data_IF_469756184675
#
_entry.id   IF_469756184675
#
_cell.length_a   1.000
_cell.length_b   1.000
_cell.length_c   1.000
_cell.angle_alpha   90.00
_cell.angle_beta   90.00
_cell.angle_gamma   90.00
#
_symmetry.space_group_name_H-M   'P 1'
#
loop_
_entity.id
_entity.type
_entity.pdbx_description
1 polymer ?
#
# COMPACT_ATOMS: atom_id res chain seq x y z
N UNK A 1 21.05 -3.97 2.08
CA UNK A 1 20.16 -4.19 3.06
C UNK A 1 19.42 -3.12 3.53
N UNK A 2 18.41 -2.65 2.80
CA UNK A 2 17.68 -1.23 3.24
C UNK A 2 16.77 -2.49 4.12
N UNK A 3 17.22 -2.18 5.66
CA UNK A 3 15.80 -2.42 6.73
C UNK A 3 14.66 -2.40 6.33
N UNK A 4 13.52 -2.89 6.53
CA UNK A 4 12.02 -2.37 6.73
C UNK A 4 12.07 -2.32 7.87
N UNK A 5 12.11 -0.63 7.76
CA UNK A 5 11.56 -0.15 9.11
C UNK A 5 9.72 -0.35 9.25
N UNK A 6 9.99 -0.87 10.39
CA UNK A 6 8.25 -0.95 10.69
C UNK A 6 8.20 0.08 11.77
N UNK A 7 7.16 0.96 11.84
CA UNK A 7 6.64 1.85 12.91
C UNK A 7 4.97 1.86 13.05
N UNK A 8 4.92 2.24 13.85
CA UNK A 8 3.58 1.67 14.59
C UNK A 8 2.54 3.32 14.86
N UNK A 9 1.78 2.98 13.79
CA UNK A 9 0.72 3.85 13.47
C UNK A 9 -0.52 4.08 14.17
N UNK A 10 -1.34 5.10 14.14
CA UNK A 10 -2.69 5.40 14.70
C UNK A 10 -3.41 4.83 13.53
N UNK A 11 -3.76 3.67 13.16
CA UNK A 11 -4.99 3.19 12.28
C UNK A 11 -6.19 3.14 12.86
N UNK A 12 -7.33 4.66 11.85
CA UNK A 12 -8.78 4.58 12.87
C UNK A 12 -9.62 4.47 12.25
N UNK A 13 -9.65 2.93 11.51
CA UNK A 13 -10.51 1.83 11.16
C UNK A 13 -10.69 0.83 11.74
N UNK A 14 -11.11 -0.35 11.68
CA UNK A 14 -11.24 -1.81 11.72
C UNK A 14 -11.80 -2.41 10.09
N UNK A 15 -11.68 -3.55 10.53
CA UNK A 15 -11.60 -4.88 9.39
C UNK A 15 -12.25 -5.40 9.67
N UNK A 16 -13.99 -5.37 8.83
CA UNK A 16 -15.27 -6.40 9.32
C UNK A 16 -15.60 -7.45 8.54
N UNK A 17 -15.78 -8.04 8.68
CA UNK A 17 -15.90 -9.82 7.57
C UNK A 17 -15.04 -8.96 5.96
N UNK A 18 -13.66 -8.63 6.21
CA UNK A 18 -12.86 -8.19 4.91
C UNK A 18 -13.52 -6.98 4.22
N UNK A 19 -13.97 -6.44 4.92
CA UNK A 19 -13.99 -4.76 4.59
C UNK A 19 -13.34 -3.84 5.65
N UNK A 20 -12.92 -2.58 5.38
CA UNK A 20 -12.89 -1.56 5.76
C UNK A 20 -14.11 -0.80 6.60
N UNK A 21 -14.08 -1.01 8.00
CA UNK A 21 -15.23 -0.06 9.00
C UNK A 21 -14.78 1.16 9.31
N UNK A 22 -15.62 2.20 9.24
CA UNK A 22 -15.17 3.64 9.47
C UNK A 22 -15.78 3.40 11.22
N UNK A 23 -14.88 3.95 12.07
CA UNK A 23 -15.64 4.24 13.30
C UNK A 23 -16.56 5.50 13.32
N UNK A 24 -17.52 5.64 13.84
CA UNK A 24 -18.31 6.46 14.37
C UNK A 24 -17.86 7.40 15.59
N UNK A 25 -17.94 8.50 15.66
CA UNK A 25 -16.67 9.27 16.53
C UNK A 25 -16.93 9.38 18.03
N UNK A 26 -18.04 8.91 18.44
CA UNK A 26 -18.20 8.19 19.84
C UNK A 26 -17.69 6.92 20.02
N UNK A 27 -18.12 5.96 19.18
CA UNK A 27 -17.06 4.72 19.24
C UNK A 27 -15.87 4.48 19.34
N UNK A 28 -15.09 5.37 18.27
CA UNK A 28 -13.69 5.50 18.31
C UNK A 28 -13.22 5.97 19.55
N UNK A 29 -13.70 7.31 20.76
CA UNK A 29 -13.49 7.50 21.84
C UNK A 29 -13.64 6.55 22.80
N UNK A 30 -14.62 5.95 23.21
CA UNK A 30 -14.78 5.15 24.03
C UNK A 30 -13.82 3.76 23.75
N UNK A 31 -13.56 3.30 22.82
CA UNK A 31 -12.62 2.01 22.15
C UNK A 31 -11.02 2.48 22.58
N UNK A 32 -10.69 3.81 22.28
CA UNK A 32 -9.61 4.19 22.06
C UNK A 32 -9.16 5.47 22.55
N UNK A 33 -9.75 5.60 23.97
CA UNK A 33 -9.50 7.22 24.27
C UNK A 33 -8.15 7.66 24.42
N UNK A 34 -6.69 6.82 24.65
CA UNK A 34 -5.71 7.32 24.54
C UNK A 34 -4.97 8.05 23.07
N UNK A 35 -5.63 7.35 22.20
CA UNK A 35 -5.77 7.91 20.69
C UNK A 35 -6.47 8.79 20.28
N UNK A 36 -7.25 8.67 20.55
CA UNK A 36 -8.18 10.40 20.47
C UNK A 36 -7.50 11.21 20.77
N UNK A 37 -7.18 11.40 22.84
CA UNK A 37 -6.71 12.48 23.12
C UNK A 37 -5.38 13.01 22.80
N UNK A 38 -4.52 11.36 22.31
CA UNK A 38 -3.35 12.28 21.14
C UNK A 38 -3.73 13.14 20.38
N UNK A 39 -4.65 12.78 19.28
CA UNK A 39 -5.19 13.47 17.87
C UNK A 39 -5.63 14.54 18.21
N UNK A 40 -6.06 14.90 19.24
CA UNK A 40 -6.92 16.23 19.59
C UNK A 40 -5.90 17.16 20.02
N UNK A 41 -5.17 17.25 20.11
CA UNK A 41 -3.45 17.79 20.24
C UNK A 41 -3.57 18.34 18.64
N UNK A 42 -3.54 17.75 18.05
CA UNK A 42 -3.12 17.96 16.41
C UNK A 42 -4.55 18.58 15.55
N UNK A 43 -5.80 18.20 15.96
CA UNK A 43 -7.03 18.56 15.71
C UNK A 43 -7.21 19.86 14.33
N UNK A 44 -7.08 21.20 14.82
CA UNK A 44 -7.15 21.99 13.87
C UNK A 44 -5.80 21.57 12.83
N UNK A 45 -4.43 21.14 12.92
CA UNK A 45 -4.13 20.76 11.52
C UNK A 45 -4.75 19.70 10.97
N UNK A 46 -5.28 18.87 11.69
CA UNK A 46 -5.80 17.47 10.71
C UNK A 46 -7.13 18.31 10.13
N UNK A 47 -7.62 18.89 10.88
CA UNK A 47 -9.06 19.74 9.67
C UNK A 47 -8.64 20.44 8.87
N UNK A 48 -7.70 21.04 8.63
CA UNK A 48 -7.16 21.70 7.50
C UNK A 48 -6.20 21.27 6.24
N UNK A 49 -6.34 20.05 6.57
CA UNK A 49 -5.76 18.93 5.22
C UNK A 49 -6.95 18.99 4.21
N UNK A 50 -6.05 18.76 2.58
CA UNK A 50 -7.01 18.17 1.97
C UNK A 50 -7.36 16.50 2.08
N UNK A 51 -8.80 16.84 2.55
CA UNK A 51 -9.47 15.39 2.65
C UNK A 51 -10.44 15.32 1.86
N UNK A 52 -10.61 13.62 1.55
CA UNK A 52 -12.17 13.53 1.13
C UNK A 52 -12.90 13.87 1.84
N UNK A 53 -14.22 14.75 1.18
CA UNK A 53 -15.51 15.16 1.64
C UNK A 53 -16.12 14.44 2.74
N UNK A 54 -16.01 12.99 2.51
CA UNK A 54 -17.14 12.40 3.86
C UNK A 54 -16.06 12.02 5.21
N UNK A 55 -14.55 12.15 5.07
CA UNK A 55 -13.62 11.94 6.07
C UNK A 55 -13.94 12.61 7.24
N UNK A 56 -13.74 11.96 8.56
CA UNK A 56 -13.62 12.35 10.08
C UNK A 56 -12.11 13.15 9.73
N UNK A 57 -12.13 14.21 10.75
CA UNK A 57 -11.17 14.61 11.45
C UNK A 57 -9.63 13.69 11.84
N UNK A 58 -10.56 13.03 12.10
CA UNK A 58 -8.97 12.08 12.68
C UNK A 58 -8.95 10.62 11.26
N UNK A 59 -9.24 10.95 10.55
CA UNK A 59 -9.53 9.64 9.67
C UNK A 59 -8.01 9.92 8.55
N UNK A 60 -7.57 9.36 7.86
CA UNK A 60 -6.44 9.56 6.44
C UNK A 60 -7.32 10.35 5.72
N UNK A 61 -6.61 10.89 5.04
CA UNK A 61 -7.68 12.60 3.95
C UNK A 61 -7.86 11.68 2.57
N UNK A 62 -7.24 10.22 2.80
CA UNK A 62 -7.51 9.57 1.60
C UNK A 62 -7.82 7.64 2.02
N UNK A 63 -8.95 7.11 1.48
CA UNK A 63 -9.28 6.24 2.39
C UNK A 63 -9.48 4.89 1.11
N UNK A 64 -9.36 5.40 0.15
CA UNK A 64 -9.70 4.13 -1.37
C UNK A 64 -8.62 3.21 -1.56
N UNK A 65 -7.49 3.25 -0.92
CA UNK A 65 -6.55 2.62 -1.20
C UNK A 65 -6.30 1.22 0.37
N UNK A 66 -7.15 1.72 1.04
CA UNK A 66 -7.20 0.76 2.15
C UNK A 66 -8.03 -0.36 2.43
N UNK A 67 -9.13 -0.75 1.51
CA UNK A 67 -9.92 -1.33 1.48
C UNK A 67 -9.50 -2.79 1.29
N UNK A 68 -8.26 -3.18 1.22
CA UNK A 68 -8.16 -4.71 0.69
C UNK A 68 -6.48 -5.18 1.61
N UNK A 69 -6.21 -4.34 2.63
CA UNK A 69 -4.97 -4.40 3.03
C UNK A 69 -4.61 -5.27 4.32
N UNK A 70 -5.94 -5.95 4.51
CA UNK A 70 -6.05 -6.76 5.86
C UNK A 70 -5.80 -8.45 4.86
N UNK A 71 -4.75 -8.30 4.73
CA UNK A 71 -4.53 -9.71 3.64
C UNK A 71 -2.77 -9.71 3.54
N UNK A 72 -2.11 -10.57 3.11
CA UNK A 72 -0.84 -10.62 2.33
C UNK A 72 -1.05 -10.29 1.74
N UNK A 73 0.56 -9.18 0.57
CA UNK A 73 0.43 -9.05 -0.27
C UNK A 73 2.15 -8.65 -0.27
N UNK A 74 2.25 -8.08 -1.88
CA UNK A 74 3.47 -8.15 -2.28
C UNK A 74 3.58 -6.14 -2.18
N UNK A 75 4.43 -5.98 -2.04
CA UNK A 75 4.91 -4.44 -2.21
C UNK A 75 6.28 -4.87 -3.03
N UNK A 76 5.94 -3.33 -3.86
CA UNK A 76 7.46 -2.91 -5.01
C UNK A 76 7.17 -1.36 -4.64
N UNK A 77 8.78 -0.99 -4.83
CA UNK A 77 8.70 0.59 -5.17
C UNK A 77 7.93 1.07 -6.45
N UNK A 78 7.76 1.96 -6.79
CA UNK A 78 7.30 2.83 -7.86
C UNK A 78 8.36 3.43 -8.61
N UNK A 79 9.59 3.39 -7.72
CA UNK A 79 11.05 4.06 -8.69
C UNK A 79 11.96 2.25 -8.17
N UNK A 80 12.96 2.07 -10.22
CA UNK A 80 13.30 1.10 -10.03
C UNK A 80 14.83 1.28 -10.46
N UNK A 81 15.33 0.76 -10.20
CA UNK A 81 17.16 1.24 -10.96
C UNK A 81 17.93 0.48 -11.52
N UNK A 82 18.20 -0.81 -10.60
CA UNK A 82 19.15 -1.29 -10.97
C UNK A 82 18.22 -3.27 -11.40
N UNK A 83 17.56 -3.71 -10.43
CA UNK A 83 16.55 -4.82 -10.16
C UNK A 83 14.94 -3.78 -9.35
N UNK A 84 14.54 -5.32 -9.70
CA UNK A 84 13.27 -5.25 -9.23
C UNK A 84 12.99 -5.50 -7.80
N UNK A 85 12.73 -5.09 -6.59
CA UNK A 85 12.80 -5.83 -5.38
C UNK A 85 11.09 -5.86 -4.96
N UNK A 86 10.77 -7.04 -4.72
CA UNK A 86 9.56 -6.97 -3.95
C UNK A 86 9.45 -7.66 -2.83
N UNK A 87 8.67 -7.36 -1.92
CA UNK A 87 8.58 -7.66 -0.37
C UNK A 87 7.34 -8.45 0.04
N UNK A 88 7.21 -9.52 0.22
CA UNK A 88 5.86 -9.89 1.27
C UNK A 88 5.82 -9.44 2.19
N UNK A 89 4.65 -8.60 2.67
CA UNK A 89 3.90 -7.95 3.77
C UNK A 89 3.25 -9.25 4.63
N UNK A 90 2.73 -9.29 5.38
CA UNK A 90 1.58 -9.22 6.49
C UNK A 90 0.37 -8.87 6.52
N UNK A 91 -0.64 -9.30 6.65
CA UNK A 91 -2.02 -8.81 7.12
C UNK A 91 -2.03 -7.36 7.85
N UNK A 92 -1.25 -7.56 8.84
CA UNK A 92 -0.98 -6.40 9.72
C UNK A 92 -0.18 -5.34 9.68
N UNK A 93 -0.02 -5.24 8.50
CA UNK A 93 1.21 -3.82 7.92
C UNK A 93 0.27 -2.99 7.21
N UNK A 94 0.64 -2.13 7.04
CA UNK A 94 -0.07 -1.13 5.77
C UNK A 94 1.58 -0.77 5.13
N UNK A 95 1.37 -0.54 3.73
CA UNK A 95 2.28 0.05 3.69
C UNK A 95 1.96 1.82 3.23
N UNK A 96 3.52 2.74 3.91
CA UNK A 96 3.18 3.74 3.79
C UNK A 96 3.55 4.51 2.09
N UNK A 97 4.53 3.62 1.23
CA UNK A 97 4.35 4.20 -0.15
C UNK A 97 4.52 2.93 -1.32
N UNK A 98 4.41 3.08 -2.06
CA UNK A 98 5.13 1.56 -3.25
C UNK A 98 4.01 1.42 -3.63
N UNK A 99 3.83 0.29 -4.69
CA UNK A 99 2.76 -0.68 -5.64
C UNK A 99 2.46 -1.94 -4.49
N UNK A 100 1.33 -1.73 -4.08
CA UNK A 100 0.96 -3.39 -3.31
C UNK A 100 0.28 -3.80 -3.88
N UNK A 101 0.40 -5.37 -4.54
CA UNK A 101 -0.32 -6.24 -5.11
C UNK A 101 -1.08 -7.50 -4.27
N UNK A 102 -2.10 -7.48 -4.81
CA UNK A 102 -3.25 -8.31 -3.65
C UNK A 102 -3.85 -9.42 -4.53
N UNK A 103 -3.64 -10.94 -4.30
CA UNK A 103 -4.18 -11.78 -4.14
C UNK A 103 -5.39 -11.62 -5.11
N UNK A 104 -5.98 -12.43 -6.37
CA UNK A 104 -7.25 -12.21 -6.68
C UNK A 104 -7.73 -13.46 -5.89
N UNK A 105 -7.51 -14.33 -5.88
CA UNK A 105 -7.76 -16.11 -5.52
C UNK A 105 -6.90 -16.70 -4.81
N UNK A 106 -6.63 -17.78 -4.51
CA UNK A 106 -5.85 -18.67 -3.50
C UNK A 106 -4.17 -18.50 -4.04
N UNK A 107 -4.04 -17.51 -5.28
CA UNK A 107 -2.59 -17.77 -5.80
C UNK A 107 -1.56 -17.37 -4.90
N UNK A 108 -0.77 -18.51 -5.54
CA UNK A 108 0.60 -18.19 -4.01
C UNK A 108 0.96 -17.21 -4.33
N UNK A 109 1.65 -16.25 -3.96
CA UNK A 109 2.24 -14.68 -3.80
C UNK A 109 3.97 -14.85 -4.00
N UNK A 110 4.48 -16.01 -4.16
CA UNK A 110 5.54 -16.17 -4.36
C UNK A 110 5.92 -16.27 -5.57
N UNK A 111 4.73 -17.03 -6.81
CA UNK A 111 4.79 -17.00 -8.08
C UNK A 111 4.67 -15.48 -8.90
N UNK A 112 4.17 -14.70 -8.13
CA UNK A 112 3.94 -13.39 -8.66
C UNK A 112 4.87 -12.32 -8.41
N UNK A 113 5.58 -12.97 -7.16
CA UNK A 113 7.20 -12.53 -6.57
C UNK A 113 8.10 -12.38 -7.46
N UNK A 114 8.58 -13.71 -7.82
CA UNK A 114 9.54 -14.29 -8.91
C UNK A 114 9.05 -13.87 -10.45
N UNK A 115 8.03 -13.72 -11.06
CA UNK A 115 7.65 -13.37 -11.80
C UNK A 115 8.21 -11.84 -12.08
N UNK A 116 7.55 -11.11 -10.96
CA UNK A 116 8.02 -9.85 -10.52
C UNK A 116 9.56 -8.99 -10.56
N UNK A 117 10.20 -9.88 -9.98
CA UNK A 117 11.67 -10.23 -10.21
C UNK A 117 12.91 -10.46 -11.02
N UNK A 118 12.13 -11.11 -12.21
CA UNK A 118 12.70 -12.04 -13.23
C UNK A 118 13.23 -10.86 -13.82
N UNK A 119 14.11 -11.23 -15.09
CA UNK A 119 15.11 -10.13 -16.00
C UNK A 119 13.95 -9.66 -17.03
N UNK A 120 13.05 -10.86 -17.31
CA UNK A 120 12.43 -10.51 -18.30
C UNK A 120 10.89 -9.02 -18.10
N UNK A 121 10.43 -9.07 -16.42
CA UNK A 121 10.09 -8.24 -16.04
C UNK A 121 11.26 -6.59 -16.06
N UNK A 122 12.32 -7.01 -15.39
CA UNK A 122 13.04 -5.49 -15.76
C UNK A 122 13.38 -5.50 -17.17
N UNK A 123 13.54 -6.11 -18.47
CA UNK A 123 13.61 -5.49 -19.58
C UNK A 123 12.01 -4.79 -20.13
N UNK A 124 11.24 -5.14 -19.49
CA UNK A 124 9.89 -5.00 -20.15
C UNK A 124 9.82 -3.47 -19.58
N UNK A 125 10.39 -3.12 -17.81
CA UNK A 125 10.33 -1.93 -17.02
C UNK A 125 11.14 -1.15 -17.90
N UNK A 126 12.48 -1.49 -18.42
CA UNK A 126 13.28 -0.83 -19.22
C UNK A 126 12.92 -0.02 -20.25
N UNK A 127 12.01 -0.78 -21.09
CA UNK A 127 11.59 -0.16 -22.26
C UNK A 127 10.08 0.84 -22.27
N UNK A 128 9.36 0.63 -21.27
CA UNK A 128 7.86 1.12 -21.01
C UNK A 128 8.25 2.49 -20.11
N UNK A 129 8.88 2.17 -18.54
CA UNK A 129 9.35 3.45 -17.58
C UNK A 129 9.72 4.57 -17.38
N UNK A 130 9.35 5.15 -17.08
CA UNK A 130 9.52 6.68 -17.46
C UNK A 130 10.96 7.05 -16.45
N UNK A 131 11.93 7.49 -17.41
CA UNK A 131 13.38 8.21 -16.67
C UNK A 131 13.29 8.90 -15.56
N UNK A 132 13.45 9.17 -14.66
CA UNK A 132 13.13 10.11 -13.26
C UNK A 132 14.74 10.52 -12.97
N UNK A 133 15.60 10.29 -13.14
CA UNK A 133 17.55 10.59 -12.47
C UNK A 133 18.32 9.02 -12.70
N UNK A 134 19.09 9.68 -13.48
CA UNK A 134 20.51 8.65 -13.96
C UNK A 134 19.68 7.29 -14.76
N UNK A 135 19.47 6.29 -13.84
CA UNK A 135 19.09 5.15 -13.74
C UNK A 135 18.36 4.09 -13.58
N UNK A 136 17.28 5.78 -12.68
CA UNK A 136 15.86 5.16 -12.13
C UNK A 136 14.97 5.47 -12.93
N UNK A 137 13.74 4.31 -13.34
CA UNK A 137 12.94 4.40 -13.74
C UNK A 137 11.71 4.82 -12.89
N UNK A 138 10.81 5.24 -13.28
CA UNK A 138 9.51 5.20 -12.61
C UNK A 138 8.57 4.59 -13.15
N UNK A 139 7.49 3.67 -12.51
CA UNK A 139 6.55 2.87 -13.20
C UNK A 139 5.37 3.03 -12.35
N UNK A 140 4.07 2.38 -12.86
CA UNK A 140 3.25 2.62 -12.47
C UNK A 140 2.22 1.19 -12.45
N UNK A 141 1.13 0.69 -11.27
CA UNK A 141 0.74 0.00 -11.23
C UNK A 141 -0.51 -0.38 -12.57
N UNK A 142 -0.66 0.58 -13.50
CA UNK A 142 -1.07 -0.19 -14.83
C UNK A 142 -0.07 -0.78 -15.41
N UNK A 143 1.22 -0.40 -15.71
CA UNK A 143 2.50 -0.99 -16.27
C UNK A 143 3.12 -2.42 -15.61
N UNK A 144 2.19 -2.69 -14.73
CA UNK A 144 2.60 -3.76 -14.10
C UNK A 144 1.24 -5.10 -14.96
N UNK A 145 0.33 -4.29 -14.00
CA UNK A 145 -0.78 -4.79 -14.99
C UNK A 145 -1.56 -5.25 -16.77
N UNK A 146 -0.16 -4.44 -17.22
CA UNK A 146 0.16 -4.52 -18.43
C UNK A 146 0.70 -5.49 -19.31
N UNK A 147 1.99 -5.80 -18.29
CA UNK A 147 3.38 -7.15 -18.09
C UNK A 147 2.41 -8.37 -18.78
N UNK A 148 2.60 -8.96 -19.84
CA UNK A 148 2.49 -10.36 -20.20
C UNK A 148 2.64 -11.18 -19.79
N UNK A 149 2.11 -11.99 -18.68
CA UNK A 149 2.44 -13.57 -18.02
C UNK A 149 2.08 -14.30 -18.87
N UNK A 150 1.52 -14.69 -19.81
CA UNK A 150 1.10 -15.52 -20.64
C UNK A 150 2.09 -17.04 -20.92
N UNK A 151 3.27 -16.47 -20.55
CA UNK A 151 4.58 -17.62 -20.82
C UNK A 151 5.29 -18.00 -19.45
N UNK A 152 4.25 -17.76 -18.51
CA UNK A 152 4.42 -18.08 -17.40
C UNK A 152 3.08 -19.09 -17.00
N UNK A 153 3.51 -20.48 -16.69
CA UNK A 153 2.41 -21.34 -16.33
C UNK A 153 1.87 -20.89 -15.25
N UNK A 154 0.79 -20.54 -14.67
CA UNK A 154 0.07 -20.07 -13.76
C UNK A 154 -1.39 -21.19 -13.88
#
# INVERSE_FOLDING_TARGET
LSRCIRELIIFPYEYSNGKLVRFQTKAIYEKYPGAMNYLEKFREKLNLRNSDQSSQWFEYGRSQALDNLNQRKLLMSFIVTNKVNVYEIDENTIPYSGIYIIPKSNLDLSIAKDILESEEFFDYIKKIGIHVSGTSLRITANDIKNFDISKWRI
#
